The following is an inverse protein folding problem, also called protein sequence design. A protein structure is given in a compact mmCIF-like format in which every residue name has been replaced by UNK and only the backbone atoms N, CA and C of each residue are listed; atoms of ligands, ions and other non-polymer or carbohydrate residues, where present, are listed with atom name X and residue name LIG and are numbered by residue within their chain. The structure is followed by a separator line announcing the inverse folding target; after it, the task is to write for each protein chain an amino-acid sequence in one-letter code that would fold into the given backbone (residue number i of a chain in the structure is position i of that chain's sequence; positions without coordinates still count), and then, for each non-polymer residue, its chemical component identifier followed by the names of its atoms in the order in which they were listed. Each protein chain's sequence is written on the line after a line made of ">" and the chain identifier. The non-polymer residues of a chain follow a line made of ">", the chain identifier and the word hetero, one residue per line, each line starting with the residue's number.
data_IF_494450827162
#
_entry.id   IF_494450827162
#
_cell.length_a   1.000
_cell.length_b   1.000
_cell.length_c   1.000
_cell.angle_alpha   90.00
_cell.angle_beta   90.00
_cell.angle_gamma   90.00
#
_symmetry.space_group_name_H-M   'P 1'
#
loop_
_entity.id
_entity.type
_entity.pdbx_description
1 polymer ?
#
# COMPACT_ATOMS: atom_id res chain seq x y z
N UNK A 1 4.54 1.49 -14.29
CA UNK A 1 5.28 0.27 -14.27
C UNK A 1 6.71 0.88 -14.91
N UNK A 2 6.60 1.80 -16.05
CA UNK A 2 8.19 2.61 -16.23
C UNK A 2 8.54 3.01 -15.34
N UNK A 3 8.33 3.75 -14.50
CA UNK A 3 8.93 4.54 -13.40
C UNK A 3 9.69 3.32 -12.24
N UNK A 4 8.51 2.19 -12.04
CA UNK A 4 9.44 1.23 -11.30
C UNK A 4 10.14 0.16 -11.98
N UNK A 5 10.32 0.35 -13.29
CA UNK A 5 11.18 -0.37 -14.00
C UNK A 5 12.35 0.57 -14.15
N UNK A 6 12.70 1.71 -14.16
CA UNK A 6 13.51 2.55 -14.24
C UNK A 6 14.13 3.18 -12.50
N UNK A 7 13.95 2.56 -11.36
CA UNK A 7 13.83 2.27 -10.06
C UNK A 7 13.14 3.66 -9.44
N UNK A 8 12.74 4.70 -10.30
CA UNK A 8 12.50 6.18 -9.37
C UNK A 8 11.23 5.91 -8.92
N UNK A 9 11.68 6.45 -8.09
CA UNK A 9 10.16 7.06 -6.76
C UNK A 9 10.11 8.70 -6.38
N UNK A 10 8.66 8.60 -6.04
CA UNK A 10 8.31 10.36 -6.40
C UNK A 10 7.21 10.21 -5.13
N UNK A 11 7.27 9.72 -3.93
CA UNK A 11 6.47 9.93 -2.93
C UNK A 11 6.02 11.29 -2.44
N UNK A 12 4.26 10.98 -2.55
CA UNK A 12 3.92 12.66 -1.94
C UNK A 12 4.09 12.81 -0.50
N UNK A 13 4.02 11.82 0.23
CA UNK A 13 4.27 11.76 1.49
C UNK A 13 5.74 10.77 2.11
N UNK A 14 5.85 11.34 3.34
CA UNK A 14 6.57 9.93 3.95
C UNK A 14 6.39 8.86 4.04
N UNK A 15 6.94 7.50 3.79
CA UNK A 15 6.66 6.23 3.76
C UNK A 15 7.49 5.40 4.71
N UNK A 16 7.86 6.04 6.29
CA UNK A 16 9.05 5.64 6.96
C UNK A 16 8.22 5.16 8.40
N UNK A 17 8.81 4.21 8.94
CA UNK A 17 8.20 4.39 10.34
C UNK A 17 9.56 4.67 11.60
N UNK A 18 10.65 5.78 10.98
CA UNK A 18 11.71 6.14 11.44
C UNK A 18 12.72 5.00 11.07
N UNK A 19 14.04 5.24 11.64
CA UNK A 19 14.71 4.33 11.58
C UNK A 19 15.26 3.23 13.08
N UNK A 20 14.70 3.81 13.97
CA UNK A 20 14.47 2.86 15.00
C UNK A 20 13.34 3.01 15.79
N UNK A 21 13.21 1.62 16.93
CA UNK A 21 11.94 1.79 17.72
C UNK A 21 10.89 0.85 17.34
N UNK A 22 9.88 0.58 17.92
CA UNK A 22 8.88 -0.92 18.24
C UNK A 22 7.78 -0.67 17.02
N UNK A 23 7.89 0.36 16.29
CA UNK A 23 7.13 0.70 14.89
C UNK A 23 7.46 0.18 13.57
N UNK A 24 8.85 0.69 13.82
CA UNK A 24 9.95 -0.32 12.31
C UNK A 24 9.80 -1.68 12.72
N UNK A 25 9.87 -1.92 13.52
CA UNK A 25 9.64 -3.37 14.18
C UNK A 25 9.24 -4.10 14.20
N UNK A 26 7.48 -3.88 14.24
CA UNK A 26 6.55 -4.31 13.27
C UNK A 26 5.95 -4.24 12.11
N UNK A 27 6.56 -2.72 11.30
CA UNK A 27 6.54 -2.87 9.68
C UNK A 27 7.73 -4.18 9.57
N UNK A 28 8.60 -4.62 9.66
CA UNK A 28 9.47 -5.38 9.08
C UNK A 28 8.69 -6.70 9.49
N UNK A 29 7.79 -6.78 10.71
CA UNK A 29 7.51 -8.20 11.21
C UNK A 29 6.26 -8.17 10.16
N UNK A 30 5.39 -7.38 9.84
CA UNK A 30 4.52 -7.43 8.59
C UNK A 30 4.87 -7.75 7.58
N UNK A 31 5.94 -6.87 6.79
CA UNK A 31 6.16 -6.94 5.64
C UNK A 31 6.81 -8.77 5.37
N UNK A 32 7.71 -9.30 6.57
CA UNK A 32 8.01 -10.69 6.45
C UNK A 32 7.24 -11.64 6.69
N UNK A 33 5.98 -11.45 7.50
CA UNK A 33 4.85 -12.48 7.32
C UNK A 33 3.87 -12.66 5.81
N UNK A 34 3.57 -11.50 5.24
CA UNK A 34 3.24 -11.00 4.07
C UNK A 34 4.05 -12.19 2.89
N UNK A 35 5.50 -11.56 3.02
CA UNK A 35 6.20 -12.07 2.00
C UNK A 35 6.31 -13.34 2.52
N UNK A 36 6.36 -14.35 3.19
CA UNK A 36 6.56 -15.42 4.04
C UNK A 36 5.03 -16.41 3.43
N UNK A 37 3.73 -15.85 3.57
CA UNK A 37 2.27 -16.25 3.10
C UNK A 37 2.37 -16.54 1.71
N UNK A 38 3.75 -15.57 0.69
CA UNK A 38 3.61 -15.96 -0.89
C UNK A 38 4.74 -16.64 -0.97
N UNK A 39 5.45 -17.34 0.12
CA UNK A 39 6.23 -18.26 -0.59
C UNK A 39 7.97 -17.36 -1.21
N UNK A 40 7.84 -16.37 -0.55
CA UNK A 40 8.68 -15.12 -0.90
C UNK A 40 9.97 -15.06 -0.22
N UNK A 41 11.06 -15.81 -0.23
CA UNK A 41 11.90 -15.91 1.02
C UNK A 41 12.54 -13.84 0.89
N UNK A 42 13.09 -13.92 2.02
CA UNK A 42 13.93 -12.76 2.26
C UNK A 42 15.21 -12.15 1.16
N UNK A 43 15.89 -12.85 0.97
CA UNK A 43 16.67 -13.09 -0.43
C UNK A 43 16.42 -12.84 -1.58
N UNK A 44 15.33 -13.35 -1.86
CA UNK A 44 14.56 -13.36 -3.53
C UNK A 44 14.44 -11.87 -3.59
N UNK A 45 15.30 -11.08 -4.06
CA UNK A 45 15.12 -9.99 -4.65
C UNK A 45 14.13 -9.53 -5.93
N UNK A 46 13.56 -11.00 -7.18
CA UNK A 46 13.33 -11.54 -7.52
C UNK A 46 11.86 -11.54 -7.26
N UNK A 47 11.41 -12.74 -6.50
CA UNK A 47 10.11 -12.57 -5.89
C UNK A 47 9.25 -11.24 -5.46
N UNK A 48 10.59 -10.79 -4.52
CA UNK A 48 9.80 -9.51 -4.13
C UNK A 48 9.20 -7.66 -4.79
N UNK A 49 10.54 -7.94 -6.02
CA UNK A 49 10.31 -7.21 -7.00
C UNK A 49 8.75 -7.09 -8.07
N UNK A 50 8.76 -8.33 -7.99
CA UNK A 50 7.43 -9.34 -8.66
C UNK A 50 5.94 -9.14 -7.87
N UNK A 51 6.20 -9.04 -6.35
CA UNK A 51 5.27 -8.83 -5.61
C UNK A 51 4.75 -6.93 -5.72
N UNK A 52 5.84 -6.56 -5.75
CA UNK A 52 5.99 -4.55 -5.80
C UNK A 52 5.09 -4.62 -7.21
N UNK A 53 5.65 -5.16 -8.32
CA UNK A 53 5.06 -5.24 -9.66
C UNK A 53 3.67 -5.73 -9.82
N UNK A 54 3.15 -6.51 -8.98
CA UNK A 54 1.75 -7.18 -9.09
C UNK A 54 0.75 -5.85 -8.33
N UNK A 55 1.22 -5.27 -7.40
CA UNK A 55 0.81 -4.20 -6.59
C UNK A 55 0.33 -3.01 -7.68
N UNK A 56 1.14 -2.86 -8.55
CA UNK A 56 1.31 -1.58 -9.15
C UNK A 56 0.40 -2.25 -10.41
N UNK A 57 -0.13 -3.36 -10.89
CA UNK A 57 -0.99 -3.87 -11.41
C UNK A 57 -2.21 -4.34 -10.73
N UNK A 58 -2.62 -3.91 -9.70
CA UNK A 58 -3.72 -4.02 -9.17
C UNK A 58 -4.55 -4.99 -8.77
N UNK A 59 -2.90 -6.09 -8.53
CA UNK A 59 -3.53 -7.49 -8.44
C UNK A 59 -4.47 -8.25 -9.32
N UNK A 60 -4.68 -7.44 -10.80
CA UNK A 60 -5.59 -8.08 -11.85
C UNK A 60 -6.85 -7.81 -11.78
N UNK A 61 -6.97 -6.83 -10.62
CA UNK A 61 -8.65 -5.76 -10.52
C UNK A 61 -9.46 -5.46 -11.72
N UNK A 62 -10.36 -5.56 -11.98
CA UNK A 62 -10.99 -4.80 -13.17
C UNK A 62 -11.08 -3.56 -13.18
N UNK A 63 -11.41 -2.88 -11.74
CA UNK A 63 -11.56 -1.70 -11.68
C UNK A 63 -10.25 -0.89 -10.22
N UNK A 64 -10.01 0.36 -10.48
CA UNK A 64 -9.49 1.08 -9.26
C UNK A 64 -10.10 2.09 -9.25
N UNK A 65 -9.42 2.62 -7.84
CA UNK A 65 -10.45 3.85 -7.57
C UNK A 65 -8.64 4.56 -7.06
N UNK A 66 -8.98 5.51 -6.80
CA UNK A 66 -7.67 6.74 -6.56
C UNK A 66 -8.33 7.52 -5.74
N UNK A 67 -8.54 8.16 -4.47
CA UNK A 67 -8.53 8.66 -3.58
C UNK A 67 -7.83 9.97 -3.41
N UNK A 68 -8.05 11.25 -3.59
CA UNK A 68 -6.95 12.51 -3.51
C UNK A 68 -7.26 13.30 -2.39
N UNK A 69 -6.14 13.47 -1.38
CA UNK A 69 -5.79 14.19 -0.68
C UNK A 69 -5.75 15.77 -0.71
N UNK A 70 -6.32 17.24 -0.81
CA UNK A 70 -5.68 18.15 -0.80
C UNK A 70 -4.99 18.42 0.29
N UNK A 71 -3.79 18.76 0.05
CA UNK A 71 -2.65 19.66 1.13
C UNK A 71 -2.96 20.44 1.84
N UNK A 72 -3.38 20.14 3.26
CA UNK A 72 -4.55 20.79 4.21
C UNK A 72 -3.09 20.87 5.47
N UNK A 73 -3.05 22.09 6.11
CA UNK A 73 -2.12 21.95 7.24
C UNK A 73 -1.29 21.15 7.15
N UNK A 74 -1.06 20.43 8.17
CA UNK A 74 0.41 18.91 8.34
C UNK A 74 -0.28 17.85 7.65
N UNK A 75 -1.71 17.92 7.19
CA UNK A 75 -2.23 16.99 6.30
C UNK A 75 -3.03 15.88 7.15
N UNK A 76 -2.63 15.88 8.75
CA UNK A 76 -3.45 14.73 9.74
C UNK A 76 -4.93 14.56 9.14
N UNK A 77 -5.53 15.74 9.23
CA UNK A 77 -6.94 15.91 9.19
C UNK A 77 -7.60 15.06 7.77
N UNK A 78 -7.10 15.52 6.80
CA UNK A 78 -7.65 15.03 5.70
C UNK A 78 -7.38 13.67 4.98
N UNK A 79 -6.07 13.40 6.16
CA UNK A 79 -5.58 11.80 5.68
C UNK A 79 -6.79 10.61 6.97
N UNK A 80 -7.15 11.45 7.81
CA UNK A 80 -8.27 11.00 9.17
C UNK A 80 -9.50 10.48 8.07
N UNK A 81 -9.87 11.75 7.59
CA UNK A 81 -11.40 11.66 6.97
C UNK A 81 -10.86 10.95 5.77
N UNK A 82 -9.69 11.12 4.94
CA UNK A 82 -9.55 9.84 3.53
C UNK A 82 -9.70 8.25 4.20
N UNK A 83 -8.96 7.93 5.30
CA UNK A 83 -8.93 6.94 5.92
C UNK A 83 -10.34 6.28 6.29
N UNK A 84 -11.53 6.69 6.23
CA UNK A 84 -13.01 6.55 7.25
C UNK A 84 -13.53 6.67 6.08
N UNK A 85 -12.70 7.31 5.21
CA UNK A 85 -13.93 7.29 4.04
C UNK A 85 -13.33 6.13 2.68
N UNK A 86 -12.37 5.57 3.14
CA UNK A 86 -12.13 4.32 2.17
C UNK A 86 -12.52 3.47 3.31
N UNK A 87 -12.58 3.02 4.33
CA UNK A 87 -12.84 2.10 5.20
C UNK A 87 -14.27 1.81 4.73
N UNK A 88 -15.01 2.82 4.86
CA UNK A 88 -16.60 2.66 4.44
C UNK A 88 -16.72 2.55 2.87
N UNK A 89 -16.00 2.87 1.57
CA UNK A 89 -16.24 2.51 0.58
C UNK A 89 -15.89 0.79 0.64
N UNK A 90 -14.81 -0.05 0.89
CA UNK A 90 -14.44 -1.12 1.63
C UNK A 90 -15.79 -1.43 1.86
N UNK A 91 -16.59 -1.33 3.01
CA UNK A 91 -17.18 -1.90 3.48
C UNK A 91 -18.62 -1.86 2.48
N UNK A 92 -19.12 -0.68 1.67
CA UNK A 92 -19.97 -0.91 0.87
C UNK A 92 -19.29 -1.65 -0.44
N UNK A 93 -18.52 -2.01 -0.64
CA UNK A 93 -17.87 -3.32 -1.93
C UNK A 93 -18.47 -4.55 -1.10
N UNK A 94 -17.99 -4.85 -0.14
CA UNK A 94 -18.27 -5.86 1.06
C UNK A 94 -19.71 -6.29 1.13
N UNK A 95 -20.27 -5.21 1.35
CA UNK A 95 -21.90 -5.88 1.81
C UNK A 95 -22.64 -6.46 0.23
N UNK A 96 -22.78 -5.96 -1.07
CA UNK A 96 -22.95 -7.09 -1.92
C UNK A 96 -22.27 -8.07 -2.64
N UNK A 97 -20.94 -8.52 -1.15
CA UNK A 97 -19.89 -9.53 -1.59
C UNK A 97 -18.91 -9.42 -2.98
N UNK A 98 -18.34 -8.17 -3.09
CA UNK A 98 -17.53 -7.39 -3.93
C UNK A 98 -16.04 -7.31 -2.54
N UNK A 99 -14.77 -7.55 -2.99
CA UNK A 99 -13.58 -7.26 -2.84
C UNK A 99 -13.06 -6.06 -2.92
N UNK A 100 -12.25 -5.40 -2.14
CA UNK A 100 -11.59 -4.89 -2.60
C UNK A 100 -10.16 -4.28 -1.74
N UNK A 101 -8.89 -3.99 -2.00
CA UNK A 101 -7.60 -4.38 -1.06
C UNK A 101 -7.51 -2.45 -1.45
N UNK A 102 -6.56 -1.64 -0.21
CA UNK A 102 -6.61 -0.38 0.04
C UNK A 102 -5.24 -0.82 -0.39
N UNK A 103 -4.15 0.35 -1.16
CA UNK A 103 -3.03 0.24 -1.64
C UNK A 103 -2.76 1.18 -1.52
N UNK A 104 -1.11 1.96 -0.53
CA UNK A 104 -0.71 2.93 -0.51
C UNK A 104 0.41 3.12 -1.19
N UNK A 105 0.86 1.91 -1.59
CA UNK A 105 2.05 1.65 -3.01
C UNK A 105 1.58 2.51 -4.12
N UNK A 106 2.20 3.13 -4.98
CA UNK A 106 1.87 4.03 -6.24
C UNK A 106 2.97 5.07 -6.65
#
# INVERSE_FOLDING_TARGET
>A
LRAEEEGRTSPDFTDGYGEEGIYLERSKALGASVYRARGVERSDRHGRRAAVRENLEFYGAPHAAFLFMPALGDGVRTAGDIGMYGQNFLLSLAAPGLAGIPQTVL
#
